data_IF_750187255396
#
_entry.id   IF_750187255396
#
_cell.length_a   1.000
_cell.length_b   1.000
_cell.length_c   1.000
_cell.angle_alpha   90.00
_cell.angle_beta   90.00
_cell.angle_gamma   90.00
#
_symmetry.space_group_name_H-M   'P 1'
#
loop_
_entity.id
_entity.type
_entity.pdbx_description
1 polymer ?
#
# COMPACT_ATOMS: atom_id res chain seq x y z
N UNK A 1 -15.88 2.18 -0.87
CA UNK A 1 -16.63 0.88 0.57
C UNK A 1 -15.64 1.75 1.38
N UNK A 2 -16.13 2.55 2.35
CA UNK A 2 -15.74 3.37 3.44
C UNK A 2 -16.17 2.56 4.93
N UNK A 3 -14.89 2.57 5.52
CA UNK A 3 -15.11 1.65 7.19
C UNK A 3 -15.00 2.60 8.21
N UNK A 4 -15.80 2.69 8.51
CA UNK A 4 -16.05 3.17 9.62
C UNK A 4 -15.35 2.63 11.31
N UNK A 5 -16.40 3.62 12.07
CA UNK A 5 -15.31 3.03 13.64
C UNK A 5 -16.15 1.68 14.54
N UNK A 6 -16.87 1.22 13.61
CA UNK A 6 -17.48 0.00 14.08
C UNK A 6 -17.68 -1.17 12.96
N UNK A 7 -16.72 -1.60 11.91
CA UNK A 7 -16.93 -1.87 11.33
C UNK A 7 -18.55 -1.95 9.97
N UNK A 8 -19.12 -1.12 9.74
CA UNK A 8 -19.93 -1.10 9.62
C UNK A 8 -19.63 -1.04 7.72
N UNK A 9 -20.44 -2.68 7.21
CA UNK A 9 -20.24 -2.80 5.66
C UNK A 9 -21.27 -2.05 4.77
N UNK A 10 -20.99 -1.28 4.03
CA UNK A 10 -21.98 -0.82 3.17
C UNK A 10 -21.32 -1.04 1.82
N UNK A 11 -22.50 -1.45 1.06
CA UNK A 11 -22.78 -1.40 -0.57
C UNK A 11 -22.86 -0.14 -0.94
N UNK A 12 -22.28 0.42 -2.09
CA UNK A 12 -23.07 1.22 -2.62
C UNK A 12 -23.71 0.59 -4.43
N UNK A 13 -24.35 1.19 -3.99
CA UNK A 13 -25.57 0.78 -5.08
C UNK A 13 -26.09 1.62 -6.42
N UNK A 14 -24.84 1.79 -6.63
CA UNK A 14 -24.41 2.87 -7.99
C UNK A 14 -24.79 4.51 -7.25
N UNK A 15 -24.21 5.55 -8.44
CA UNK A 15 -24.28 6.89 -8.38
C UNK A 15 -25.83 7.17 -8.95
N UNK A 16 -27.30 7.26 -8.18
CA UNK A 16 -28.35 7.39 -8.67
C UNK A 16 -28.74 9.03 -8.34
N UNK A 17 -27.73 10.06 -9.42
CA UNK A 17 -28.47 11.00 -9.80
C UNK A 17 -29.57 11.48 -9.82
N UNK A 18 -30.60 11.13 -8.70
CA UNK A 18 -32.00 12.01 -8.71
C UNK A 18 -31.57 13.54 -8.81
N UNK A 19 -32.42 13.90 -10.32
CA UNK A 19 -32.32 14.97 -10.50
C UNK A 19 -33.40 15.39 -10.22
N UNK A 20 -34.31 14.83 -9.11
CA UNK A 20 -35.28 15.86 -8.71
C UNK A 20 -35.26 16.58 -7.34
N UNK A 21 -33.69 17.02 -6.93
CA UNK A 21 -33.73 18.25 -5.78
C UNK A 21 -32.90 18.46 -6.42
N UNK A 22 -33.48 20.11 -7.15
CA UNK A 22 -32.76 21.20 -7.10
C UNK A 22 -33.17 21.71 -6.22
N UNK A 23 -31.42 22.18 -5.48
CA UNK A 23 -31.82 22.97 -4.27
C UNK A 23 -32.34 24.33 -4.34
N UNK A 24 -32.78 25.41 -3.38
CA UNK A 24 -33.40 26.70 -3.80
C UNK A 24 -31.86 27.73 -4.23
N UNK A 25 -30.78 27.16 -4.24
CA UNK A 25 -29.69 27.48 -5.34
C UNK A 25 -29.64 27.52 -6.51
N UNK A 26 -29.92 26.40 -6.95
CA UNK A 26 -30.10 26.06 -8.01
C UNK A 26 -28.80 24.86 -8.52
N UNK A 27 -28.46 24.86 -7.52
CA UNK A 27 -27.20 23.57 -7.19
C UNK A 27 -28.16 21.58 -7.34
N UNK A 28 -27.61 20.98 -7.90
CA UNK A 28 -27.58 19.91 -7.61
C UNK A 28 -26.77 19.19 -6.74
N UNK A 29 -28.05 18.62 -5.75
CA UNK A 29 -27.51 17.96 -4.29
C UNK A 29 -26.96 16.61 -4.83
N UNK A 30 -26.09 15.95 -4.61
CA UNK A 30 -25.40 14.78 -4.38
C UNK A 30 -25.51 14.30 -3.84
N UNK A 31 -26.57 13.20 -3.19
CA UNK A 31 -26.84 12.56 -2.28
C UNK A 31 -26.28 10.90 -2.38
N UNK A 32 -25.19 10.62 -1.63
CA UNK A 32 -24.96 9.19 -1.60
C UNK A 32 -25.70 8.77 -0.75
N UNK A 33 -26.76 7.66 -1.59
CA UNK A 33 -27.03 7.04 -0.47
C UNK A 33 -26.55 5.39 -0.13
N UNK A 34 -26.33 5.47 0.64
CA UNK A 34 -25.36 4.23 1.51
C UNK A 34 -26.10 3.33 2.05
N UNK A 35 -26.77 2.00 1.66
CA UNK A 35 -27.56 1.35 2.14
C UNK A 35 -26.69 0.10 3.31
N UNK A 36 -26.68 0.54 4.73
CA UNK A 36 -26.24 -0.52 5.22
C UNK A 36 -26.78 -1.61 5.19
N UNK A 37 -25.97 -2.98 4.85
CA UNK A 37 -26.46 -4.23 4.74
C UNK A 37 -26.06 -5.33 5.64
N UNK A 38 -24.98 -5.02 6.34
CA UNK A 38 -24.36 -5.83 7.74
C UNK A 38 -23.28 -5.02 8.92
N UNK A 39 -24.06 -4.88 10.38
CA UNK A 39 -23.21 -4.41 11.07
C UNK A 39 -22.32 -6.08 11.45
N UNK A 40 -21.06 -5.86 11.24
CA UNK A 40 -19.98 -7.13 12.63
C UNK A 40 -19.29 -5.77 13.47
N UNK A 41 -19.79 -6.60 14.78
CA UNK A 41 -19.16 -5.62 15.72
C UNK A 41 -18.54 -6.75 16.11
N UNK A 42 -17.59 -6.13 15.56
CA UNK A 42 -15.79 -6.27 16.45
C UNK A 42 -15.16 -5.65 17.53
N UNK A 43 -14.45 -5.80 18.01
CA UNK A 43 -14.36 -4.88 19.28
C UNK A 43 -13.63 -3.23 18.88
N UNK A 44 -13.43 -2.71 20.03
CA UNK A 44 -12.88 -1.44 19.82
C UNK A 44 -11.76 -1.65 18.98
N UNK A 45 -11.47 -0.71 18.29
CA UNK A 45 -10.64 -0.34 17.47
C UNK A 45 -9.93 -1.41 15.92
N UNK A 46 -11.27 -2.08 15.19
CA UNK A 46 -10.62 -3.16 14.44
C UNK A 46 -9.52 -2.35 12.82
N UNK A 47 -8.87 -3.70 12.75
CA UNK A 47 -7.80 -3.49 11.64
C UNK A 47 -8.94 -4.54 10.79
N UNK A 48 -9.24 -3.87 9.59
CA UNK A 48 -9.85 -4.84 8.65
C UNK A 48 -9.23 -4.72 7.08
N UNK A 49 -9.44 -5.85 6.35
CA UNK A 49 -8.98 -6.36 5.17
C UNK A 49 -9.21 -6.93 4.09
N UNK A 50 -9.46 -6.70 2.96
CA UNK A 50 -10.36 -7.39 2.35
C UNK A 50 -8.81 -8.22 1.52
N UNK A 51 -9.78 -9.38 0.94
CA UNK A 51 -8.69 -9.99 -0.20
C UNK A 51 -8.66 -9.19 -1.21
N UNK A 52 -7.52 -9.42 -1.70
CA UNK A 52 -7.45 -8.62 -3.51
C UNK A 52 -7.60 -9.96 -4.77
N UNK A 53 -8.74 -9.77 -4.63
CA UNK A 53 -9.31 -10.74 -5.65
C UNK A 53 -8.85 -10.31 -7.04
N UNK A 54 -8.18 -11.03 -7.97
CA UNK A 54 -8.03 -11.17 -9.52
C UNK A 54 -9.18 -11.00 -10.27
N UNK A 55 -10.71 -11.21 -10.16
CA UNK A 55 -11.96 -11.33 -10.48
C UNK A 55 -12.76 -11.19 -10.06
N UNK A 56 -12.81 -9.62 -9.63
CA UNK A 56 -14.05 -8.41 -9.39
C UNK A 56 -14.51 -8.71 -7.82
N UNK A 57 -14.84 -9.05 -7.51
CA UNK A 57 -15.68 -8.93 -5.60
C UNK A 57 -14.35 -9.85 -5.36
N UNK A 58 -14.33 -8.99 -3.57
CA UNK A 58 -13.49 -9.71 -2.68
C UNK A 58 -14.40 -10.91 -1.72
N UNK A 59 -13.67 -12.31 -1.88
CA UNK A 59 -14.56 -13.11 -0.94
C UNK A 59 -14.52 -13.00 0.35
N UNK A 60 -13.57 -12.91 0.93
CA UNK A 60 -13.05 -13.09 1.91
C UNK A 60 -12.26 -11.81 2.80
N UNK A 61 -13.16 -11.49 4.14
CA UNK A 61 -12.49 -10.27 4.94
C UNK A 61 -12.30 -10.55 6.10
N UNK A 62 -10.86 -9.76 6.25
CA UNK A 62 -10.02 -10.19 7.41
C UNK A 62 -10.18 -9.17 8.64
N UNK A 63 -10.69 -9.14 9.88
CA UNK A 63 -10.83 -8.24 10.73
C UNK A 63 -9.77 -9.06 11.88
N UNK A 64 -9.46 -7.82 12.56
CA UNK A 64 -8.10 -7.42 13.91
C UNK A 64 -8.93 -7.03 14.86
N UNK A 65 -9.05 -7.28 16.06
CA UNK A 65 -9.63 -6.40 17.20
C UNK A 65 -8.25 -6.23 18.24
N UNK A 66 -9.11 -5.57 19.31
CA UNK A 66 -8.15 -5.02 20.46
C UNK A 66 -8.68 -6.17 21.76
N UNK A 67 -9.56 -7.63 20.94
CA UNK A 67 -9.36 -8.79 21.67
C UNK A 67 -8.00 -9.55 21.41
N UNK A 68 -6.94 -9.21 20.62
CA UNK A 68 -5.88 -9.91 19.95
C UNK A 68 -6.43 -11.02 19.08
N UNK A 69 -8.13 -11.06 18.58
CA UNK A 69 -8.25 -12.03 18.31
C UNK A 69 -7.84 -11.33 16.25
N UNK A 70 -8.21 -12.35 15.62
CA UNK A 70 -8.07 -12.12 14.00
C UNK A 70 -9.27 -13.25 13.55
N UNK A 71 -10.52 -12.47 12.88
CA UNK A 71 -11.42 -13.44 12.56
C UNK A 71 -11.61 -13.52 10.41
N UNK A 72 -11.75 -14.23 10.03
CA UNK A 72 -11.90 -14.69 9.20
C UNK A 72 -13.72 -14.59 8.61
N UNK A 73 -13.97 -13.87 7.47
CA UNK A 73 -15.58 -13.57 7.33
C UNK A 73 -15.54 -14.24 5.89
N UNK A 74 -16.91 -14.62 5.43
CA UNK A 74 -17.20 -14.93 4.25
C UNK A 74 -17.87 -13.99 3.64
N UNK A 75 -17.50 -12.89 2.55
CA UNK A 75 -17.69 -12.02 2.29
C UNK A 75 -19.48 -11.90 1.57
N UNK A 76 -19.51 -13.24 0.73
CA UNK A 76 -20.75 -13.70 -0.01
C UNK A 76 -22.11 -14.23 1.57
N UNK A 77 -21.46 -14.48 2.40
CA UNK A 77 -22.36 -14.93 3.21
C UNK A 77 -22.69 -14.09 4.16
N UNK A 78 -22.11 -12.71 4.71
CA UNK A 78 -22.57 -11.23 5.07
C UNK A 78 -23.42 -10.54 4.20
N UNK A 79 -23.28 -10.58 3.13
CA UNK A 79 -24.23 -10.14 1.84
C UNK A 79 -25.84 -10.95 1.71
N UNK A 80 -25.80 -12.14 1.69
CA UNK A 80 -27.01 -12.96 1.94
C UNK A 80 -28.10 -13.51 3.22
N UNK A 81 -27.26 -12.72 3.81
CA UNK A 81 -28.38 -12.99 5.08
C UNK A 81 -29.26 -12.57 5.81
N UNK A 82 -30.34 -13.00 6.26
CA UNK A 82 -31.79 -12.45 7.02
C UNK A 82 -31.03 -11.93 8.06
N UNK A 83 -31.85 -10.79 8.32
CA UNK A 83 -31.58 -10.12 9.33
C UNK A 83 -31.88 -10.63 11.01
N UNK A 84 -32.37 -11.81 10.95
CA UNK A 84 -32.51 -12.19 11.98
C UNK A 84 -31.20 -13.56 13.17
N UNK A 85 -30.21 -13.49 11.77
CA UNK A 85 -29.03 -14.28 12.75
C UNK A 85 -27.52 -13.65 12.85
N UNK A 86 -27.32 -13.46 14.11
CA UNK A 86 -25.37 -12.83 13.81
C UNK A 86 -24.65 -13.54 12.59
N UNK A 87 -23.75 -13.20 12.16
CA UNK A 87 -22.84 -13.41 11.40
C UNK A 87 -21.68 -14.09 12.07
N UNK A 88 -21.31 -15.73 11.87
CA UNK A 88 -20.37 -16.17 12.14
C UNK A 88 -18.87 -16.39 11.50
N UNK A 89 -18.12 -15.90 12.09
CA UNK A 89 -16.62 -15.80 10.97
C UNK A 89 -16.41 -17.60 10.85
N UNK A 90 -15.69 -17.78 9.97
CA UNK A 90 -14.77 -18.93 9.45
C UNK A 90 -14.12 -19.14 10.41
N UNK A 91 -13.47 -18.27 10.60
CA UNK A 91 -12.07 -18.79 11.37
C UNK A 91 -11.73 -17.63 12.43
N UNK A 92 -11.80 -18.44 14.03
CA UNK A 92 -11.25 -17.05 14.81
C UNK A 92 -9.71 -17.24 15.45
N UNK A 93 -9.18 -16.91 15.60
CA UNK A 93 -7.54 -16.87 15.81
C UNK A 93 -7.36 -16.00 17.03
N UNK A 94 -6.83 -16.85 18.40
CA UNK A 94 -6.34 -16.19 19.18
C UNK A 94 -4.63 -15.97 19.34
N UNK A 95 -4.16 -14.49 18.16
CA UNK A 95 -3.31 -14.26 17.69
C UNK A 95 -2.20 -13.41 18.67
N UNK A 96 -2.96 -13.01 19.65
CA UNK A 96 -2.04 -11.68 20.30
C UNK A 96 -2.21 -11.39 21.19
N UNK A 97 -1.44 -11.12 22.41
CA UNK A 97 -1.81 -10.76 23.58
C UNK A 97 -2.03 -9.24 23.81
N UNK A 98 -3.14 -8.91 23.06
CA UNK A 98 -3.61 -7.59 23.34
C UNK A 98 -4.24 -7.02 21.79
N UNK A 99 -4.00 -5.73 21.57
CA UNK A 99 -4.52 -5.55 20.40
C UNK A 99 -3.88 -5.57 19.00
N UNK A 100 -4.38 -5.64 17.98
CA UNK A 100 -4.10 -5.84 16.79
C UNK A 100 -3.92 -4.77 15.89
N UNK A 101 -2.56 -4.92 15.90
CA UNK A 101 -2.38 -3.26 15.25
C UNK A 101 -2.29 -2.92 14.13
N UNK A 102 -1.81 -4.00 13.21
CA UNK A 102 -2.00 -3.86 11.96
C UNK A 102 -2.22 -5.42 11.05
N UNK A 103 -2.83 -5.84 9.87
CA UNK A 103 -2.75 -7.16 8.91
C UNK A 103 -3.28 -6.89 7.56
N UNK A 104 -2.85 -7.51 6.99
CA UNK A 104 -2.90 -8.02 5.46
C UNK A 104 -2.99 -9.58 4.83
N UNK A 105 -3.46 -9.48 3.90
CA UNK A 105 -3.78 -10.64 3.08
C UNK A 105 -2.52 -11.05 2.05
N UNK A 106 -2.05 -12.19 1.98
CA UNK A 106 -1.70 -12.00 0.64
C UNK A 106 -2.16 -12.36 -0.30
N UNK A 107 -1.75 -11.81 -1.98
CA UNK A 107 -2.74 -11.47 -3.08
C UNK A 107 -3.04 -12.72 -3.62
N UNK A 108 -2.87 -14.00 -3.50
CA UNK A 108 -3.22 -15.52 -3.67
C UNK A 108 -4.39 -16.19 -2.32
N UNK A 109 -4.53 -14.88 -1.39
CA UNK A 109 -4.89 -15.13 -0.38
C UNK A 109 -4.79 -16.37 0.17
N UNK A 110 -3.47 -17.00 -0.05
CA UNK A 110 -3.84 -18.31 1.52
C UNK A 110 -2.61 -17.83 2.67
N UNK A 111 -2.33 -16.61 2.80
CA UNK A 111 -1.36 -16.36 3.79
C UNK A 111 -1.93 -14.86 4.58
N UNK A 112 -2.03 -14.85 6.05
CA UNK A 112 -2.63 -13.67 6.69
C UNK A 112 -0.69 -13.19 7.35
N UNK A 113 -0.59 -12.14 7.33
CA UNK A 113 0.36 -11.23 8.19
C UNK A 113 -0.65 -10.70 9.31
N UNK A 114 0.00 -10.57 10.86
CA UNK A 114 -0.73 -9.85 11.37
C UNK A 114 0.56 -9.58 12.37
N UNK A 115 0.05 -7.85 12.81
CA UNK A 115 1.30 -7.01 13.91
C UNK A 115 0.12 -7.47 15.21
N UNK A 116 0.95 -7.61 16.36
CA UNK A 116 0.37 -6.91 17.61
C UNK A 116 1.06 -5.79 18.47
N UNK A 117 0.22 -5.24 18.83
CA UNK A 117 0.51 -4.63 20.12
C UNK A 117 1.40 -4.98 20.91
N UNK A 118 1.88 -6.09 21.29
CA UNK A 118 3.27 -7.14 21.84
C UNK A 118 4.01 -7.53 21.04
N UNK A 119 4.37 -6.32 20.17
CA UNK A 119 5.44 -6.33 19.05
C UNK A 119 5.78 -7.36 18.49
N UNK A 120 4.72 -8.35 18.63
CA UNK A 120 5.03 -9.95 17.85
C UNK A 120 4.41 -9.77 16.70
N UNK A 121 5.31 -10.27 15.19
CA UNK A 121 4.40 -10.45 13.83
C UNK A 121 4.32 -11.72 13.71
N UNK A 122 3.02 -12.13 13.24
CA UNK A 122 3.06 -14.04 12.97
C UNK A 122 2.35 -14.03 11.53
N UNK A 123 2.61 -14.56 10.91
CA UNK A 123 1.74 -15.37 9.26
C UNK A 123 1.12 -16.34 9.57
N UNK A 124 -0.03 -16.65 9.17
CA UNK A 124 -0.95 -17.37 9.46
C UNK A 124 -1.71 -18.14 8.54
N UNK A 125 -1.60 -19.44 7.75
CA UNK A 125 -2.54 -20.50 6.91
C UNK A 125 -4.03 -19.53 7.32
N UNK A 126 -4.54 -18.85 5.75
CA UNK A 126 -5.73 -19.07 5.67
C UNK A 126 -7.02 -19.81 5.71
N UNK A 127 -6.36 -21.22 5.71
CA UNK A 127 -7.18 -22.11 5.14
C UNK A 127 -7.94 -22.81 6.50
N UNK A 128 -6.67 -23.22 7.14
CA UNK A 128 -6.89 -23.50 8.46
C UNK A 128 -6.62 -23.08 10.11
N UNK A 129 -6.17 -21.57 9.45
CA UNK A 129 -5.60 -20.72 11.01
C UNK A 129 -4.49 -21.30 11.46
N UNK A 130 -3.43 -21.93 10.91
CA UNK A 130 -2.53 -22.50 11.87
C UNK A 130 -1.15 -21.08 11.70
N UNK A 131 -0.39 -21.00 12.95
CA UNK A 131 -0.01 -20.25 12.71
C UNK A 131 1.89 -21.15 11.92
N UNK A 132 1.88 -20.32 10.85
CA UNK A 132 3.20 -20.62 9.83
C UNK A 132 4.42 -20.38 10.66
N UNK A 133 4.79 -19.32 10.82
CA UNK A 133 6.10 -18.39 12.03
C UNK A 133 5.87 -16.90 12.32
N UNK A 134 6.68 -16.69 12.93
CA UNK A 134 6.79 -15.62 13.56
C UNK A 134 7.86 -15.02 12.81
N UNK A 135 7.80 -13.71 12.83
CA UNK A 135 8.62 -12.66 11.89
C UNK A 135 10.20 -12.43 12.53
N UNK A 136 11.36 -13.25 12.76
CA UNK A 136 12.11 -12.92 13.02
C UNK A 136 12.85 -11.37 12.85
N UNK A 137 13.59 -10.98 13.99
CA UNK A 137 14.13 -9.84 14.37
C UNK A 137 14.97 -9.44 13.28
N UNK A 138 15.16 -8.32 12.56
CA UNK A 138 16.24 -7.65 11.72
C UNK A 138 17.23 -7.38 12.31
N UNK A 139 18.31 -8.50 12.27
CA UNK A 139 20.09 -8.11 12.40
C UNK A 139 20.47 -6.81 12.00
N UNK A 140 20.24 -6.08 10.99
CA UNK A 140 21.06 -5.24 10.15
C UNK A 140 20.47 -4.10 10.78
N UNK A 141 19.53 -3.96 10.98
CA UNK A 141 18.96 -2.27 12.28
C UNK A 141 19.07 -2.04 13.90
N UNK A 142 19.20 -3.77 14.45
CA UNK A 142 19.05 -3.49 15.91
C UNK A 142 17.38 -3.67 16.20
N UNK A 143 17.58 -4.61 17.53
CA UNK A 143 16.22 -4.38 18.47
C UNK A 143 15.60 -3.32 19.16
N UNK A 144 16.14 -2.45 18.55
CA UNK A 144 15.54 -0.74 19.26
C UNK A 144 14.32 -0.30 17.86
N UNK A 145 14.27 -1.53 16.80
CA UNK A 145 12.93 -1.17 15.79
C UNK A 145 12.12 -2.28 15.74
N UNK A 146 10.83 -1.99 15.64
CA UNK A 146 9.18 -2.45 15.88
C UNK A 146 8.79 -2.36 14.30
N UNK A 147 8.51 -3.36 14.06
CA UNK A 147 7.52 -3.15 12.77
C UNK A 147 6.18 -2.42 13.36
N UNK A 148 5.84 -1.80 12.41
CA UNK A 148 4.77 -0.59 12.61
C UNK A 148 3.53 -1.23 11.77
N UNK A 149 3.95 -1.48 10.24
CA UNK A 149 3.21 -2.00 8.91
C UNK A 149 3.47 -2.52 8.55
N UNK A 150 2.73 -3.46 7.59
CA UNK A 150 3.39 -4.75 6.39
C UNK A 150 2.24 -4.59 5.85
N UNK A 151 2.73 -4.49 4.30
CA UNK A 151 1.76 -4.77 3.08
C UNK A 151 2.64 -5.81 2.03
N UNK A 152 1.46 -6.60 2.21
CA UNK A 152 1.98 -8.25 0.64
C UNK A 152 2.04 -7.33 -0.68
N UNK A 153 3.05 -7.81 -1.26
CA UNK A 153 3.37 -7.20 -2.97
C UNK A 153 3.14 -8.50 -3.45
N UNK A 154 2.61 -8.36 -5.00
CA UNK A 154 2.65 -9.51 -6.22
C UNK A 154 3.63 -9.60 -6.57
N UNK A 155 4.82 -8.92 -6.33
CA UNK A 155 6.21 -9.49 -7.01
C UNK A 155 6.40 -10.98 -5.90
N UNK A 156 7.31 -11.44 -7.44
CA UNK A 156 7.70 -13.26 -6.83
C UNK A 156 6.17 -13.98 -7.06
N UNK A 157 6.94 -15.32 -8.07
CA UNK A 157 6.12 -16.10 -8.08
C UNK A 157 6.24 -17.38 -7.29
N UNK A 158 7.33 -17.83 -6.59
CA UNK A 158 7.58 -18.96 -5.92
C UNK A 158 7.82 -18.65 -4.33
N UNK A 159 7.99 -17.50 -4.05
CA UNK A 159 7.34 -16.99 -2.28
C UNK A 159 6.94 -15.93 -2.57
N UNK A 160 6.24 -15.69 -1.47
CA UNK A 160 5.52 -14.72 -0.88
C UNK A 160 6.00 -13.24 -0.58
N UNK A 161 6.00 -12.29 -1.00
CA UNK A 161 6.78 -11.44 -0.88
C UNK A 161 6.29 -10.06 -0.59
N UNK A 162 6.54 -9.49 0.33
CA UNK A 162 6.02 -8.19 1.64
C UNK A 162 6.87 -7.21 1.79
N UNK A 163 6.47 -5.65 1.95
CA UNK A 163 7.06 -4.66 2.47
C UNK A 163 6.80 -4.57 3.89
N UNK A 164 7.49 -4.59 4.69
CA UNK A 164 7.66 -4.08 6.40
C UNK A 164 8.35 -3.07 6.58
N UNK A 165 7.46 -1.66 7.12
CA UNK A 165 7.16 -0.68 7.94
C UNK A 165 8.42 -0.50 9.60
N UNK A 166 9.53 -0.14 9.79
CA UNK A 166 10.04 -0.61 10.93
C UNK A 166 10.80 1.02 11.43
N UNK A 167 9.75 1.73 12.49
CA UNK A 167 10.08 2.53 13.17
C UNK A 167 10.86 2.29 14.56
N UNK A 168 11.39 3.12 14.57
CA UNK A 168 12.47 3.04 16.38
C UNK A 168 11.32 3.31 17.34
N UNK A 169 11.66 2.36 18.45
CA UNK A 169 10.90 2.56 19.56
C UNK A 169 10.84 3.40 20.59
N UNK A 170 11.98 4.05 21.10
CA UNK A 170 12.26 5.34 21.65
C UNK A 170 12.17 6.07 20.75
N UNK A 171 11.32 7.02 20.11
CA UNK A 171 11.06 8.15 19.71
C UNK A 171 11.49 9.59 20.18
N UNK A 172 12.42 10.00 19.34
CA UNK A 172 13.35 11.16 19.33
C UNK A 172 13.30 12.35 18.35
N UNK A 173 13.59 13.28 18.30
CA UNK A 173 13.66 14.59 17.12
C UNK A 173 13.95 14.07 15.96
N UNK A 174 14.86 12.78 15.75
CA UNK A 174 15.90 12.36 14.72
C UNK A 174 15.59 10.78 14.97
N UNK A 175 14.18 10.38 14.95
CA UNK A 175 13.82 9.13 15.08
C UNK A 175 14.16 8.84 13.37
N UNK A 176 13.96 7.72 12.88
CA UNK A 176 14.58 7.03 11.73
C UNK A 176 13.90 5.50 11.66
N UNK A 177 13.30 5.49 10.36
CA UNK A 177 12.63 4.71 9.68
C UNK A 177 12.99 4.08 8.98
N UNK A 178 12.70 2.66 8.96
CA UNK A 178 13.00 2.17 7.43
C UNK A 178 11.97 0.61 7.07
N UNK A 179 12.53 0.53 5.83
CA UNK A 179 11.44 -0.19 4.81
C UNK A 179 12.52 -1.20 4.56
N UNK A 180 12.00 -2.38 4.70
CA UNK A 180 12.36 -4.04 4.40
C UNK A 180 11.62 -4.73 3.66
N UNK A 181 12.34 -5.31 2.51
CA UNK A 181 11.48 -6.37 1.32
C UNK A 181 11.95 -7.59 2.27
N UNK A 182 10.76 -8.67 2.45
CA UNK A 182 11.05 -9.92 2.93
C UNK A 182 10.54 -10.78 2.08
N UNK A 183 10.91 -12.14 1.60
CA UNK A 183 10.06 -13.32 0.93
C UNK A 183 10.33 -14.17 1.98
N UNK A 184 9.16 -14.48 2.09
CA UNK A 184 8.50 -16.06 2.53
C UNK A 184 8.60 -17.46 2.09
N UNK A 185 9.08 -18.29 1.95
CA UNK A 185 8.71 -19.55 1.70
C UNK A 185 7.58 -20.65 2.44
N UNK A 186 6.73 -20.74 1.94
CA UNK A 186 5.73 -21.16 2.56
C UNK A 186 5.86 -22.62 2.86
N UNK A 187 6.51 -23.29 1.83
CA UNK A 187 6.85 -24.65 2.13
C UNK A 187 7.60 -24.87 3.29
N UNK A 188 8.80 -24.07 3.15
CA UNK A 188 10.11 -24.20 4.12
C UNK A 188 9.62 -23.76 5.40
N UNK A 189 8.75 -22.84 5.36
CA UNK A 189 7.89 -22.15 6.40
C UNK A 189 9.48 -21.14 7.10
N UNK A 190 9.74 -20.77 5.94
CA UNK A 190 11.35 -19.28 6.45
C UNK A 190 11.11 -17.95 5.65
N UNK A 191 11.28 -17.26 5.99
CA UNK A 191 11.41 -15.80 6.27
C UNK A 191 12.83 -15.18 6.10
N UNK A 192 12.95 -14.79 5.04
CA UNK A 192 14.54 -14.17 4.43
C UNK A 192 13.88 -12.39 4.32
N UNK A 193 14.79 -11.66 4.96
CA UNK A 193 14.96 -10.13 4.43
C UNK A 193 15.66 -10.13 2.94
N UNK A 194 15.45 -9.73 2.06
CA UNK A 194 15.94 -9.23 0.87
C UNK A 194 17.19 -7.80 0.84
N UNK A 195 16.06 -6.73 1.09
CA UNK A 195 17.02 -5.55 1.10
C UNK A 195 16.19 -4.78 2.58
N UNK A 196 16.72 -3.83 2.89
CA UNK A 196 16.10 -2.77 3.95
C UNK A 196 16.92 -1.44 3.74
N UNK A 197 16.28 -0.51 3.51
CA UNK A 197 17.06 0.67 3.67
C UNK A 197 16.29 2.02 4.33
N UNK A 198 17.11 2.67 5.17
CA UNK A 198 16.41 4.03 5.94
C UNK A 198 15.29 4.47 4.43
N UNK A 199 14.40 4.71 4.93
CA UNK A 199 13.21 5.27 4.29
C UNK A 199 12.99 7.21 4.43
N UNK A 200 13.08 7.73 5.45
CA UNK A 200 12.93 8.41 6.17
C UNK A 200 13.43 8.93 7.73
N UNK A 201 13.73 10.28 8.01
CA UNK A 201 13.60 10.52 9.38
C UNK A 201 12.51 10.86 10.56
N UNK A 202 11.86 10.27 10.07
CA UNK A 202 10.33 10.63 10.73
C UNK A 202 9.86 8.75 11.26
N UNK A 203 8.85 9.20 11.74
CA UNK A 203 8.04 8.26 12.29
C UNK A 203 6.94 7.84 11.01
N UNK A 204 7.12 6.55 10.73
CA UNK A 204 5.99 6.64 9.55
C UNK A 204 4.80 6.15 10.47
N UNK A 205 3.97 6.25 10.22
CA UNK A 205 2.21 6.26 10.66
C UNK A 205 1.67 5.07 9.60
N UNK A 206 1.67 5.41 8.37
CA UNK A 206 0.94 4.52 7.30
C UNK A 206 2.03 3.85 6.37
N UNK A 207 1.58 2.64 5.45
CA UNK A 207 2.55 2.58 5.18
C UNK A 207 0.76 1.75 3.49
N UNK A 208 1.17 1.78 2.61
CA UNK A 208 0.77 1.04 1.23
C UNK A 208 1.52 0.71 0.30
N UNK A 209 1.04 -0.06 -0.27
CA UNK A 209 1.66 -0.88 -1.71
C UNK A 209 0.80 -0.98 -2.87
N UNK A 210 1.41 -0.49 -4.46
CA UNK A 210 0.39 -0.20 -5.39
C UNK A 210 0.01 -1.85 -5.61
N UNK A 211 -1.07 -1.65 -6.37
CA UNK A 211 -1.95 -3.14 -7.44
C UNK A 211 -0.73 -4.26 -8.03
N UNK A 212 -0.06 -3.26 -8.70
CA UNK A 212 1.13 -4.06 -9.40
C UNK A 212 2.26 -4.52 -8.40
N UNK A 213 2.81 -4.31 -7.29
CA UNK A 213 3.84 -4.66 -6.59
C UNK A 213 4.85 -3.31 -6.26
N UNK A 214 4.96 -2.70 -7.42
CA UNK A 214 6.10 -2.02 -8.11
C UNK A 214 6.41 -0.87 -6.96
N UNK A 215 5.58 -0.16 -6.48
CA UNK A 215 5.82 1.03 -5.78
C UNK A 215 5.25 0.69 -4.16
N UNK A 216 5.84 1.30 -3.63
CA UNK A 216 5.53 1.31 -2.06
C UNK A 216 5.50 2.90 -1.36
N UNK A 217 4.21 3.33 -0.59
CA UNK A 217 3.59 4.43 -0.17
C UNK A 217 4.12 4.29 1.14
N UNK A 218 4.47 5.41 1.79
CA UNK A 218 4.42 6.26 3.46
C UNK A 218 3.61 7.24 3.47
N UNK A 219 3.02 7.23 4.37
CA UNK A 219 2.60 8.59 5.35
C UNK A 219 3.79 8.57 7.23
N UNK A 220 3.85 9.48 7.06
CA UNK A 220 4.31 10.15 8.42
C UNK A 220 3.59 10.56 9.74
N UNK A 221 4.00 10.59 10.41
CA UNK A 221 3.53 11.40 11.91
C UNK A 221 3.80 13.30 11.82
N UNK A 222 4.75 13.20 11.05
CA UNK A 222 4.92 14.84 10.72
C UNK A 222 4.19 15.12 9.63
N UNK A 223 3.66 14.65 8.84
CA UNK A 223 2.26 14.94 7.68
C UNK A 223 2.86 15.02 6.52
N UNK A 224 4.25 14.18 6.63
CA UNK A 224 5.09 13.81 5.13
C UNK A 224 4.55 12.42 4.30
N UNK A 225 4.64 12.58 3.29
CA UNK A 225 4.50 11.31 2.24
C UNK A 225 5.49 11.04 1.37
N UNK A 226 5.51 9.82 1.33
CA UNK A 226 6.85 9.58 0.40
C UNK A 226 6.30 8.55 -1.05
N UNK A 227 6.64 8.05 -2.00
CA UNK A 227 6.17 6.94 -2.77
C UNK A 227 7.86 6.33 -3.25
N UNK A 228 8.38 4.96 -3.12
CA UNK A 228 9.21 4.56 -3.38
C UNK A 228 8.65 3.34 -4.52
N UNK A 229 10.30 3.21 -5.15
CA UNK A 229 10.29 1.94 -6.19
C UNK A 229 10.60 0.95 -5.10
N UNK A 230 9.28 0.12 -5.23
CA UNK A 230 9.15 -1.50 -4.19
C UNK A 230 10.87 -1.99 -4.19
N UNK A 231 11.41 -2.61 -5.16
CA UNK A 231 12.34 -3.21 -5.56
C UNK A 231 13.90 -2.66 -4.93
N UNK A 232 14.21 -1.63 -5.30
CA UNK A 232 15.43 -0.79 -4.98
C UNK A 232 15.16 -0.55 -3.65
N UNK A 233 13.77 0.16 -2.91
CA UNK A 233 13.55 0.89 -1.90
C UNK A 233 14.31 2.30 -1.69
N UNK A 234 14.27 2.75 -3.22
CA UNK A 234 14.20 3.86 -3.53
C UNK A 234 13.45 5.35 -3.18
N UNK A 235 13.09 6.38 -3.31
CA UNK A 235 12.30 7.85 -3.05
C UNK A 235 12.78 7.81 -4.57
N UNK A 236 11.20 8.07 -5.22
CA UNK A 236 10.91 8.51 -6.27
C UNK A 236 10.16 9.63 -6.31
N UNK A 237 9.55 9.98 -4.95
CA UNK A 237 8.89 11.55 -4.66
C UNK A 237 9.09 11.20 -3.14
N UNK A 238 9.21 12.52 -2.36
CA UNK A 238 8.89 12.24 -0.96
C UNK A 238 8.11 14.08 -0.94
N UNK A 239 7.08 14.36 0.03
CA UNK A 239 7.05 15.50 0.53
C UNK A 239 7.21 15.86 1.75
N UNK A 240 7.32 16.55 2.23
CA UNK A 240 7.93 17.13 3.92
C UNK A 240 6.15 18.02 3.89
N UNK A 241 5.81 17.37 5.25
CA UNK A 241 4.55 18.34 5.99
C UNK A 241 3.88 18.87 4.74
N UNK A 242 3.31 17.66 3.98
CA UNK A 242 2.33 18.33 3.63
C UNK A 242 0.76 18.33 3.99
N UNK A 243 0.54 17.57 5.15
CA UNK A 243 -0.48 17.88 6.07
C UNK A 243 -0.06 18.18 7.65
N UNK A 244 -0.93 19.34 7.97
CA UNK A 244 -0.56 20.21 9.37
C UNK A 244 -0.61 18.86 10.46
N UNK A 245 -0.76 17.80 10.42
CA UNK A 245 -0.71 16.55 11.38
C UNK A 245 -0.34 14.96 10.73
N UNK A 246 -0.72 14.36 11.30
CA UNK A 246 -0.42 12.69 11.06
C UNK A 246 -1.15 12.54 10.00
N UNK A 247 -0.58 11.61 8.95
CA UNK A 247 -1.00 10.89 8.05
C UNK A 247 -1.82 9.57 8.72
N UNK A 248 -2.72 9.60 8.11
CA UNK A 248 -3.89 8.60 9.01
C UNK A 248 -4.21 7.58 7.94
N UNK A 249 -4.13 7.85 6.68
CA UNK A 249 -4.26 6.53 5.46
C UNK A 249 -3.51 7.24 4.25
N UNK A 250 -3.09 6.09 3.68
CA UNK A 250 -2.63 6.03 2.20
C UNK A 250 -3.29 5.08 1.24
N UNK A 251 -4.02 5.29 -0.15
CA UNK A 251 -4.27 4.38 -0.92
C UNK A 251 -3.69 4.87 -2.15
N UNK A 252 -3.06 3.67 -3.07
CA UNK A 252 -2.69 3.78 -4.50
C UNK A 252 -3.97 4.01 -5.28
N UNK A 253 -3.79 4.78 -6.19
CA UNK A 253 -5.16 5.09 -7.31
C UNK A 253 -4.95 4.16 -8.34
N UNK A 254 -6.30 3.61 -9.05
CA UNK A 254 -5.83 2.14 -9.87
C UNK A 254 -5.44 2.79 -11.60
N UNK A 255 -4.30 2.48 -12.15
CA UNK A 255 -3.90 2.78 -13.35
C UNK A 255 -4.98 2.17 -14.48
N UNK A 256 -5.32 1.19 -13.90
CA UNK A 256 -6.44 0.29 -14.97
C UNK A 256 -8.00 -0.16 -14.04
N UNK A 257 -8.83 0.22 -14.84
CA UNK A 257 -10.39 -0.16 -14.28
C UNK A 257 -10.70 -1.50 -15.01
N UNK A 258 -11.27 -2.19 -14.33
CA UNK A 258 -11.47 -3.61 -15.21
C UNK A 258 -12.96 -3.29 -14.59
N UNK A 259 -14.08 -3.67 -15.82
CA UNK A 259 -15.47 -3.95 -15.67
C UNK A 259 -16.09 -5.15 -16.32
N UNK A 260 -16.97 -5.85 -15.84
CA UNK A 260 -17.58 -6.75 -16.23
C UNK A 260 -18.80 -6.41 -17.26
N UNK A 261 -18.79 -5.92 -18.53
CA UNK A 261 -20.17 -5.96 -19.00
C UNK A 261 -21.08 -6.86 -19.29
N UNK A 262 -22.06 -6.94 -19.30
CA UNK A 262 -22.94 -7.83 -20.21
C UNK A 262 -22.97 -7.82 -21.35
N UNK A 263 -22.36 -9.19 -22.36
CA UNK A 263 -22.41 -9.57 -23.55
C UNK A 263 -23.68 -9.42 -23.74
N UNK A 264 -24.08 -8.43 -25.18
CA UNK A 264 -25.55 -8.61 -25.92
C UNK A 264 -26.31 -10.01 -26.17
N UNK A 265 -25.23 -11.20 -25.59
CA UNK A 265 -26.16 -12.51 -26.36
C UNK A 265 -26.62 -13.05 -24.85
N UNK A 266 -27.48 -14.03 -25.44
CA UNK A 266 -28.67 -14.37 -23.79
C UNK A 266 -28.13 -15.48 -23.38
N UNK A 267 -26.66 -15.56 -23.11
CA UNK A 267 -26.52 -16.78 -22.07
C UNK A 267 -25.69 -16.49 -20.95
N UNK A 268 -26.10 -14.84 -19.96
CA UNK A 268 -25.78 -14.24 -18.96
C UNK A 268 -24.10 -14.28 -19.25
N UNK A 269 -23.36 -14.21 -20.45
CA UNK A 269 -21.69 -14.50 -19.91
C UNK A 269 -21.57 -12.47 -20.03
N UNK A 270 -20.54 -12.38 -19.65
CA UNK A 270 -19.68 -10.92 -18.93
C UNK A 270 -18.34 -11.07 -19.61
N UNK A 271 -18.62 -10.07 -20.57
CA UNK A 271 -17.15 -9.88 -21.38
C UNK A 271 -16.07 -8.51 -20.11
N UNK A 272 -15.01 -9.45 -19.88
CA UNK A 272 -14.01 -8.58 -18.92
C UNK A 272 -13.82 -7.51 -20.04
N UNK A 273 -14.11 -5.84 -19.60
CA UNK A 273 -13.56 -4.66 -20.14
C UNK A 273 -11.74 -4.42 -19.57
N UNK A 274 -10.84 -3.36 -19.87
CA UNK A 274 -10.12 -2.78 -19.33
C UNK A 274 -10.04 -1.51 -19.79
N UNK A 275 -10.33 -0.39 -18.99
CA UNK A 275 -10.00 1.28 -18.89
C UNK A 275 -9.26 1.39 -18.63
N UNK A 276 -8.57 2.75 -18.78
CA UNK A 276 -7.44 3.25 -18.24
C UNK A 276 -8.08 4.08 -17.03
N UNK A 277 -7.68 3.70 -15.69
CA UNK A 277 -7.55 4.32 -14.77
C UNK A 277 -7.32 5.63 -14.26
N UNK A 278 -7.72 6.06 -13.43
CA UNK A 278 -7.54 7.54 -12.74
C UNK A 278 -6.38 8.05 -12.96
N UNK A 279 -5.20 7.22 -12.29
CA UNK A 279 -3.53 7.48 -12.38
C UNK A 279 -2.93 6.43 -13.68
N UNK A 280 -3.97 6.73 -14.82
CA UNK A 280 -3.05 6.58 -16.14
C UNK A 280 -2.61 7.13 -16.79
N UNK A 281 -2.33 8.30 -16.64
CA UNK A 281 -1.86 9.18 -17.22
C UNK A 281 -0.16 9.44 -15.80
N UNK A 282 -0.14 9.14 -15.20
CA UNK A 282 1.16 8.51 -13.96
C UNK A 282 1.82 7.40 -14.03
N UNK A 283 3.12 7.49 -13.67
CA UNK A 283 3.69 6.60 -13.09
C UNK A 283 3.86 5.46 -11.82
N UNK A 284 2.76 6.43 -10.89
CA UNK A 284 2.31 5.86 -9.93
C UNK A 284 1.45 7.18 -9.43
N UNK A 285 0.12 7.09 -8.53
CA UNK A 285 -0.43 8.20 -7.97
C UNK A 285 -1.06 7.60 -6.80
N UNK A 286 -1.06 8.45 -5.71
CA UNK A 286 -1.43 8.05 -4.35
C UNK A 286 -2.32 9.04 -3.76
N UNK A 287 -3.74 8.86 -3.17
CA UNK A 287 -4.47 9.72 -2.48
C UNK A 287 -4.30 9.49 -1.08
N UNK A 288 -3.35 10.82 -0.11
CA UNK A 288 -2.84 10.69 1.01
C UNK A 288 -4.37 11.47 2.24
N UNK A 289 -4.97 10.67 3.43
CA UNK A 289 -5.94 11.40 4.17
C UNK A 289 -5.14 11.32 5.76
N UNK A 290 -5.12 12.31 6.23
CA UNK A 290 -4.80 13.01 7.49
C UNK A 290 -6.05 13.40 8.29
N UNK A 291 -5.70 13.28 10.10
CA UNK A 291 -6.59 13.86 11.18
C UNK A 291 -6.58 15.54 10.79
N UNK A 292 -5.82 16.26 9.98
CA UNK A 292 -6.65 17.57 9.79
C UNK A 292 -7.42 17.80 8.33
N UNK A 293 -8.47 16.95 8.52
CA UNK A 293 -9.69 16.77 7.46
C UNK A 293 -9.00 16.72 6.54
N UNK A 294 -7.41 16.80 5.73
CA UNK A 294 -7.33 17.32 4.44
C UNK A 294 -7.19 16.09 4.01
N UNK A 295 -7.68 15.78 2.08
CA UNK A 295 -7.60 14.84 1.09
C UNK A 295 -6.10 15.60 0.03
N UNK A 296 -4.85 14.69 -0.05
CA UNK A 296 -4.01 15.10 -1.07
C UNK A 296 -3.81 14.20 -1.76
N UNK A 297 -3.71 14.81 -2.72
CA UNK A 297 -3.24 13.80 -4.15
C UNK A 297 -1.66 13.87 -4.74
N UNK A 298 -1.11 12.81 -4.91
CA UNK A 298 0.03 12.71 -5.04
C UNK A 298 0.43 12.11 -6.30
N UNK A 299 1.32 12.49 -6.83
CA UNK A 299 1.78 11.51 -8.38
C UNK A 299 3.27 11.87 -8.76
N UNK A 300 3.62 10.67 -9.48
CA UNK A 300 5.12 10.40 -9.84
C UNK A 300 5.16 10.31 -11.12
N UNK A 301 5.16 11.34 -12.29
CA UNK A 301 5.05 11.77 -13.56
C UNK A 301 6.38 10.20 -14.17
N UNK A 302 5.38 9.86 -15.36
CA UNK A 302 6.73 9.01 -16.48
C UNK A 302 7.94 10.01 -16.40
N UNK A 303 8.88 9.55 -16.65
CA UNK A 303 10.09 10.31 -16.71
C UNK A 303 9.93 10.23 -18.29
N UNK A 304 10.14 11.60 -18.75
CA UNK A 304 10.04 12.29 -20.03
C UNK A 304 11.56 11.55 -20.83
N UNK A 305 11.69 10.96 -21.82
CA UNK A 305 12.38 10.80 -22.59
C UNK A 305 13.68 11.82 -22.66
N UNK A 306 14.65 12.31 -21.92
CA UNK A 306 15.52 13.59 -22.36
C UNK A 306 15.44 14.01 -23.53
N UNK A 307 14.82 14.95 -23.49
CA UNK A 307 15.19 15.64 -25.75
C UNK A 307 16.02 15.70 -25.82
N UNK A 308 16.33 15.21 -27.32
CA UNK A 308 17.58 14.70 -28.23
C UNK A 308 18.56 16.08 -28.51
N UNK A 309 17.80 17.44 -27.96
CA UNK A 309 18.79 18.45 -27.43
C UNK A 309 19.55 18.71 -26.34
N UNK A 310 18.88 18.19 -25.14
CA UNK A 310 19.52 17.56 -24.14
C UNK A 310 20.70 16.64 -24.52
N UNK A 311 20.42 15.74 -24.53
CA UNK A 311 21.52 14.86 -24.60
C UNK A 311 22.52 15.15 -25.21
N UNK A 312 22.31 15.77 -26.48
CA UNK A 312 23.17 16.29 -27.84
C UNK A 312 24.07 17.29 -27.11
N UNK A 313 23.49 17.99 -25.86
CA UNK A 313 24.33 19.26 -25.19
C UNK A 313 25.18 18.42 -23.98
N UNK A 314 24.43 17.18 -23.72
CA UNK A 314 25.52 16.69 -22.43
C UNK A 314 26.83 15.88 -23.35
N UNK A 315 26.40 15.27 -24.46
CA UNK A 315 27.45 14.75 -25.24
C UNK A 315 28.48 15.91 -25.88
N UNK A 316 27.91 16.94 -26.48
CA UNK A 316 28.95 18.23 -26.61
C UNK A 316 30.30 18.32 -25.03
N UNK A 317 29.55 18.35 -23.60
CA UNK A 317 29.92 19.32 -22.96
C UNK A 317 30.83 17.63 -22.21
N UNK A 318 30.73 16.80 -22.77
CA UNK A 318 31.75 15.61 -22.84
C UNK A 318 32.45 15.60 -24.00
N UNK A 319 32.72 15.55 -24.54
CA UNK A 319 33.19 16.41 -25.86
C UNK A 319 34.58 17.28 -25.76
N UNK A 320 33.76 18.11 -25.16
CA UNK A 320 34.59 19.27 -24.92
C UNK A 320 35.91 19.21 -23.54
N UNK A 321 35.57 18.40 -22.41
CA UNK A 321 35.82 18.07 -21.67
C UNK A 321 37.28 17.51 -21.85
N UNK A 322 36.75 16.06 -22.75
CA UNK A 322 37.84 15.54 -23.37
C UNK A 322 38.43 15.87 -23.81
N UNK A 323 38.38 17.03 -24.95
CA UNK A 323 39.48 18.00 -25.82
C UNK A 323 40.26 18.09 -24.96
N UNK A 324 39.68 18.96 -24.04
CA UNK A 324 40.43 20.18 -22.59
C UNK A 324 41.66 19.49 -22.45
N UNK A 325 41.29 18.26 -21.91
CA UNK A 325 41.98 17.33 -21.31
C UNK A 325 42.94 16.62 -21.99
N UNK A 326 43.28 16.34 -23.42
CA UNK A 326 44.04 15.91 -24.00
C UNK A 326 44.96 16.92 -24.61
N UNK A 327 44.37 18.25 -24.69
CA UNK A 327 45.02 19.23 -24.72
C UNK A 327 46.38 19.58 -24.05
N UNK A 328 45.89 20.09 -22.56
CA UNK A 328 45.81 19.95 -21.46
C UNK A 328 47.75 19.57 -21.57
N UNK A 329 47.39 17.75 -21.41
CA UNK A 329 48.26 16.68 -21.49
C UNK A 329 49.05 16.56 -22.65
N UNK A 330 48.79 17.29 -23.70
CA UNK A 330 49.88 17.43 -24.87
C UNK A 330 50.73 19.23 -24.36
N UNK A 331 49.94 20.08 -23.88
CA UNK A 331 50.79 21.19 -23.97
C UNK A 331 51.96 20.78 -22.30
N UNK A 332 51.30 20.41 -21.50
CA UNK A 332 52.12 19.83 -20.35
C UNK A 332 53.44 19.04 -20.98
N UNK A 333 53.09 17.79 -21.58
CA UNK A 333 54.41 17.19 -22.41
C UNK A 333 55.46 17.71 -23.16
N UNK A 334 55.00 18.91 -23.70
CA UNK A 334 56.06 19.57 -24.72
C UNK A 334 56.50 20.92 -23.79
N UNK A 335 56.56 21.14 -22.63
CA UNK A 335 57.03 22.35 -21.39
C UNK A 335 57.76 21.04 -20.93
N UNK A 336 57.76 19.86 -20.76
CA UNK A 336 58.41 18.79 -19.87
C UNK A 336 59.39 18.65 -21.39
N UNK A 337 59.49 18.75 -22.77
CA UNK A 337 60.65 18.58 -23.93
C UNK A 337 61.93 19.51 -23.88
N UNK A 338 61.25 20.83 -22.95
CA UNK A 338 62.36 21.90 -23.36
C UNK A 338 63.42 22.05 -21.57
N UNK A 339 63.38 21.19 -20.81
CA UNK A 339 63.96 21.10 -19.76
C UNK A 339 64.68 19.76 -19.93
#
# INVERSE_FOLDING_TARGET
MICFQYCDIYESKGFALSSDKIGEDGRSLLTLNFEQITRIQTDEKPVVRFDRSIIGQPRTLVTGGADGCIRVWDVDALYHKDSSTKPKPLLKLLAHNGDVDDLDISPDGRTIVSIGHDAHVYLWAMNDGKKLMELPHLTDIGKQFRVRSIRFTVLGSANVIFVAAYNQIRRSSKSISYLALWAFNRDRCVCKSILVKEACRETISTLAVSECGNFTAIGTLSGSVGIFDTHEMKALYMAHETHGIFVTGIEFLPRRTVDFLPLRDYDGSRQRVTYPGIASEYRAAIVSLSADQTVQFHAVPFSQPSSFTAFTLKLSIIAALLYYIVWFLTRTRKENIYY
#
